data_IF_862297408562
#
_entry.id   IF_862297408562
#
_cell.length_a   1.000
_cell.length_b   1.000
_cell.length_c   1.000
_cell.angle_alpha   90.00
_cell.angle_beta   90.00
_cell.angle_gamma   90.00
#
_symmetry.space_group_name_H-M   'P 1'
#
loop_
_entity.id
_entity.type
_entity.pdbx_description
1 polymer ?
#
# COMPACT_ATOMS: atom_id res chain seq x y z
N UNK A 1 9.20 -35.30 16.88
CA UNK A 1 10.18 -34.04 16.18
C UNK A 1 11.64 -34.73 15.37
N UNK A 2 11.95 -36.27 15.20
CA UNK A 2 13.24 -36.54 15.08
C UNK A 2 13.12 -37.24 13.77
N UNK A 3 11.91 -37.87 13.36
CA UNK A 3 11.99 -38.28 11.84
C UNK A 3 11.70 -37.28 10.77
N UNK A 4 11.23 -35.88 10.78
CA UNK A 4 11.10 -35.10 9.70
C UNK A 4 12.47 -34.96 9.41
N UNK A 5 13.53 -34.62 10.38
CA UNK A 5 15.11 -33.70 9.68
C UNK A 5 15.95 -35.03 8.79
N UNK A 6 15.75 -36.23 9.02
CA UNK A 6 16.61 -37.40 8.50
C UNK A 6 16.14 -37.17 7.05
N UNK A 7 14.88 -36.87 6.25
CA UNK A 7 14.43 -36.73 5.27
C UNK A 7 15.17 -35.51 4.71
N UNK A 8 14.85 -34.67 5.20
CA UNK A 8 15.44 -33.16 4.54
C UNK A 8 16.96 -33.09 4.11
N UNK A 9 18.21 -33.87 5.25
CA UNK A 9 19.34 -34.29 5.19
C UNK A 9 19.41 -35.19 4.31
N UNK A 10 18.63 -36.26 3.76
CA UNK A 10 18.85 -37.24 2.38
C UNK A 10 18.69 -36.57 0.88
N UNK A 11 18.16 -35.49 0.97
CA UNK A 11 17.52 -34.61 -0.05
C UNK A 11 18.68 -33.57 -0.57
N UNK A 12 19.57 -32.68 0.68
CA UNK A 12 20.31 -31.92 0.74
C UNK A 12 22.15 -32.64 0.26
N UNK A 13 21.99 -33.88 0.69
CA UNK A 13 23.34 -35.05 0.02
C UNK A 13 23.64 -35.19 -1.69
N UNK A 14 22.12 -35.22 -1.98
CA UNK A 14 22.30 -35.30 -3.24
C UNK A 14 21.74 -34.22 -4.39
N UNK A 15 22.11 -32.88 -3.74
CA UNK A 15 21.69 -32.00 -4.25
C UNK A 15 23.61 -31.23 -4.82
N UNK A 16 24.23 -31.76 -3.54
CA UNK A 16 25.84 -31.42 -3.70
C UNK A 16 26.88 -31.87 -5.00
N UNK A 17 26.12 -33.21 -5.22
CA UNK A 17 26.84 -34.23 -6.01
C UNK A 17 26.67 -33.61 -8.05
N UNK A 18 26.33 -32.95 -8.40
CA UNK A 18 26.26 -32.22 -9.29
C UNK A 18 26.71 -33.31 -10.76
N UNK A 19 25.78 -34.32 -10.77
CA UNK A 19 24.81 -35.21 -12.05
C UNK A 19 24.02 -34.54 -12.40
N UNK A 20 24.02 -34.05 -13.16
CA UNK A 20 22.65 -33.02 -13.87
C UNK A 20 23.59 -34.27 -15.08
N UNK A 21 22.68 -34.80 -15.77
CA UNK A 21 23.10 -35.31 -17.68
C UNK A 21 22.73 -34.12 -18.38
N UNK A 22 24.05 -33.65 -18.67
CA UNK A 22 23.71 -32.38 -19.62
C UNK A 22 22.50 -32.45 -20.79
N UNK A 23 21.78 -31.09 -20.48
CA UNK A 23 20.74 -30.97 -21.28
C UNK A 23 21.48 -30.35 -22.92
N UNK A 24 21.70 -31.31 -23.76
CA UNK A 24 21.87 -31.44 -24.91
C UNK A 24 20.49 -30.07 -25.70
N UNK A 25 20.95 -29.31 -26.59
CA UNK A 25 20.07 -28.37 -27.12
C UNK A 25 19.67 -29.32 -28.69
N UNK A 26 18.45 -30.01 -28.31
CA UNK A 26 17.66 -30.58 -29.92
C UNK A 26 16.57 -31.03 -29.58
N UNK A 27 15.55 -30.57 -28.96
CA UNK A 27 14.07 -31.14 -28.53
C UNK A 27 13.35 -30.19 -28.05
N UNK A 28 12.42 -29.66 -28.51
CA UNK A 28 11.37 -28.50 -28.00
C UNK A 28 10.78 -29.82 -26.89
N UNK A 29 10.57 -29.57 -25.40
CA UNK A 29 10.88 -30.75 -24.75
C UNK A 29 8.64 -30.96 -25.17
N UNK A 30 8.47 -32.30 -25.40
CA UNK A 30 7.18 -32.09 -26.01
C UNK A 30 6.36 -31.78 -25.17
N UNK A 31 4.96 -31.11 -25.46
CA UNK A 31 3.79 -30.50 -24.81
C UNK A 31 3.58 -31.78 -23.25
N UNK A 32 3.64 -32.55 -23.85
CA UNK A 32 4.08 -34.10 -22.71
C UNK A 32 4.61 -34.33 -21.82
N UNK A 33 6.19 -34.23 -22.08
CA UNK A 33 6.89 -34.34 -20.86
C UNK A 33 7.12 -33.30 -20.18
N UNK A 34 6.76 -31.71 -20.25
CA UNK A 34 5.94 -31.35 -19.43
C UNK A 34 5.45 -31.35 -18.74
N UNK A 35 3.89 -31.95 -19.04
CA UNK A 35 2.68 -32.48 -18.51
C UNK A 35 3.20 -33.29 -17.43
N UNK A 36 3.73 -34.45 -17.59
CA UNK A 36 3.99 -35.42 -17.18
C UNK A 36 4.54 -35.32 -15.67
N UNK A 37 5.50 -34.10 -15.36
CA UNK A 37 6.20 -33.91 -14.56
C UNK A 37 4.89 -32.42 -13.74
N UNK A 38 4.15 -32.21 -13.93
CA UNK A 38 3.64 -31.62 -13.36
C UNK A 38 2.43 -32.45 -12.56
N UNK A 39 2.68 -31.86 -11.21
CA UNK A 39 1.73 -31.94 -9.80
C UNK A 39 0.28 -31.90 -10.07
N UNK A 40 -0.71 -32.72 -10.43
CA UNK A 40 -1.72 -32.41 -10.68
C UNK A 40 -2.75 -33.30 -9.60
N UNK A 41 -3.75 -32.83 -9.13
CA UNK A 41 -4.58 -33.06 -7.77
C UNK A 41 -5.32 -34.69 -8.34
N UNK A 42 -5.10 -35.62 -7.73
CA UNK A 42 -5.73 -36.89 -8.01
C UNK A 42 -6.96 -37.00 -8.08
N UNK A 43 -7.53 -36.69 -7.32
CA UNK A 43 -9.37 -36.90 -6.57
C UNK A 43 -9.20 -35.37 -6.60
N UNK A 44 -11.08 -34.72 -6.76
CA UNK A 44 -11.69 -33.69 -6.72
C UNK A 44 -11.80 -34.04 -5.19
N UNK A 45 -11.82 -32.67 -4.16
CA UNK A 45 -12.22 -32.45 -3.18
C UNK A 45 -13.52 -32.39 -2.96
N UNK A 46 -14.21 -32.85 -1.99
CA UNK A 46 -15.74 -32.85 -1.78
C UNK A 46 -16.46 -31.53 -1.14
N UNK A 47 -17.71 -31.44 -1.14
CA UNK A 47 -18.15 -30.14 -0.73
C UNK A 47 -18.03 -29.94 0.86
N UNK A 48 -18.03 -30.77 2.03
CA UNK A 48 -18.03 -31.01 2.98
C UNK A 48 -16.11 -30.49 2.96
N UNK A 49 -15.86 -31.15 2.70
CA UNK A 49 -13.89 -30.90 2.61
C UNK A 49 -13.91 -29.42 2.17
N UNK A 50 -14.23 -28.70 1.21
CA UNK A 50 -14.30 -27.40 0.82
C UNK A 50 -15.07 -26.91 2.41
N UNK A 51 -16.07 -26.77 2.59
CA UNK A 51 -16.74 -25.94 3.53
C UNK A 51 -16.17 -25.79 4.51
N UNK A 52 -15.66 -27.19 5.29
CA UNK A 52 -14.70 -26.69 6.63
C UNK A 52 -13.53 -26.11 6.41
N UNK A 53 -12.34 -26.68 4.84
CA UNK A 53 -11.28 -25.76 4.74
C UNK A 53 -11.75 -23.98 4.36
N UNK A 54 -12.81 -23.57 3.79
CA UNK A 54 -13.30 -22.09 4.14
C UNK A 54 -14.00 -21.52 5.05
N UNK A 55 -14.58 -21.75 5.61
CA UNK A 55 -15.18 -21.54 6.53
C UNK A 55 -14.63 -21.77 8.39
N UNK A 56 -13.34 -22.04 8.26
CA UNK A 56 -12.84 -22.36 9.57
C UNK A 56 -12.36 -20.55 10.23
N UNK A 57 -12.67 -20.45 11.27
CA UNK A 57 -12.50 -19.33 11.71
C UNK A 57 -11.40 -18.93 11.48
N UNK A 58 -10.30 -19.24 11.51
CA UNK A 58 -8.78 -18.81 11.16
C UNK A 58 -8.82 -18.18 9.58
N UNK A 59 -9.75 -18.60 8.92
CA UNK A 59 -9.85 -18.00 7.78
C UNK A 59 -11.20 -17.18 7.49
N UNK A 60 -12.03 -16.60 8.57
CA UNK A 60 -13.13 -15.59 8.42
C UNK A 60 -12.23 -14.54 9.14
N UNK A 61 -13.45 -13.47 8.55
CA UNK A 61 -12.45 -11.78 8.61
C UNK A 61 -13.02 -11.66 10.34
N UNK A 62 -11.89 -11.22 11.00
CA UNK A 62 -12.31 -10.90 12.43
C UNK A 62 -12.82 -9.53 12.85
N UNK A 63 -13.50 -9.52 13.66
CA UNK A 63 -14.42 -8.12 13.84
C UNK A 63 -13.71 -7.29 14.60
N UNK A 64 -13.44 -6.34 13.67
CA UNK A 64 -12.91 -5.05 14.18
C UNK A 64 -13.22 -3.75 15.77
N UNK A 65 -12.88 -3.84 16.73
CA UNK A 65 -13.88 -3.21 17.82
C UNK A 65 -13.22 -1.64 18.15
N UNK A 66 -12.42 -1.32 17.08
CA UNK A 66 -11.64 -0.28 17.21
C UNK A 66 -12.44 0.95 16.39
N UNK A 67 -13.48 1.08 16.10
CA UNK A 67 -14.08 2.08 15.59
C UNK A 67 -14.76 3.35 16.39
N UNK A 68 -14.40 4.77 16.37
CA UNK A 68 -15.00 5.32 17.25
C UNK A 68 -15.65 6.28 16.73
N UNK A 69 -15.91 7.60 17.17
CA UNK A 69 -16.77 8.82 16.37
C UNK A 69 -15.54 9.80 16.55
N UNK A 70 -15.40 10.69 14.90
CA UNK A 70 -14.29 11.84 15.30
C UNK A 70 -15.05 12.66 16.04
N UNK A 71 -14.33 13.72 16.67
CA UNK A 71 -14.88 14.80 17.56
C UNK A 71 -15.26 15.93 17.14
N UNK A 72 -14.75 16.33 15.69
CA UNK A 72 -14.67 17.68 14.60
C UNK A 72 -15.80 17.48 13.75
N UNK A 73 -16.59 15.67 12.92
CA UNK A 73 -17.04 16.05 12.10
C UNK A 73 -18.21 15.10 12.80
N UNK A 74 -18.02 13.87 13.41
CA UNK A 74 -19.07 13.04 14.00
C UNK A 74 -18.83 11.62 12.63
N UNK A 75 -18.01 11.77 12.11
CA UNK A 75 -17.77 10.44 10.76
C UNK A 75 -17.34 9.12 12.05
N UNK A 76 -17.80 8.34 11.55
CA UNK A 76 -16.92 7.27 12.11
C UNK A 76 -15.13 6.80 11.47
N UNK A 77 -14.63 7.14 12.71
CA UNK A 77 -12.81 6.77 12.24
C UNK A 77 -12.06 5.42 13.33
N UNK A 78 -11.12 5.23 12.68
CA UNK A 78 -10.79 3.65 13.45
C UNK A 78 -9.58 4.67 14.56
N UNK A 79 -9.44 3.70 15.74
CA UNK A 79 -8.32 4.09 16.81
C UNK A 79 -6.96 4.34 16.02
N UNK A 80 -5.94 5.13 16.89
CA UNK A 80 -4.91 5.09 15.67
C UNK A 80 -4.66 5.95 14.52
N UNK A 81 -5.91 5.91 13.70
CA UNK A 81 -6.31 6.81 12.56
C UNK A 81 -6.43 8.25 12.12
N UNK A 82 -6.24 8.82 10.89
CA UNK A 82 -7.04 10.30 11.33
C UNK A 82 -8.44 9.87 11.01
N UNK A 83 -9.12 10.85 10.99
CA UNK A 83 -10.45 11.15 10.15
C UNK A 83 -10.47 11.18 8.69
N UNK A 84 -10.97 9.86 8.02
CA UNK A 84 -10.84 10.47 6.46
C UNK A 84 -11.30 11.74 5.78
N UNK A 85 -12.38 11.84 6.59
CA UNK A 85 -13.07 12.68 6.20
C UNK A 85 -12.74 14.24 6.25
N UNK A 86 -12.43 14.25 7.31
CA UNK A 86 -11.28 15.66 7.83
C UNK A 86 -10.09 15.57 6.90
N UNK A 87 -9.46 14.48 6.80
CA UNK A 87 -7.60 14.64 6.21
C UNK A 87 -8.58 15.02 4.49
N UNK A 88 -9.36 14.64 3.97
CA UNK A 88 -9.90 14.66 2.77
C UNK A 88 -9.68 16.48 2.19
N UNK A 89 -10.45 16.91 3.44
CA UNK A 89 -10.90 18.51 3.51
C UNK A 89 -9.60 19.31 3.36
N UNK A 90 -8.71 18.78 4.20
CA UNK A 90 -6.95 19.27 4.42
C UNK A 90 -6.25 19.10 3.12
N UNK A 91 -6.45 18.01 2.67
CA UNK A 91 -5.91 17.22 1.16
C UNK A 91 -6.12 17.85 0.11
N UNK A 92 -7.28 18.55 -0.48
CA UNK A 92 -8.03 19.04 -1.49
C UNK A 92 -7.63 20.86 -0.84
N UNK A 93 -7.40 21.26 -0.14
CA UNK A 93 -7.02 22.62 0.50
C UNK A 93 -5.54 23.11 0.04
N UNK A 94 -4.49 21.67 0.74
CA UNK A 94 -3.47 21.64 0.50
C UNK A 94 -2.99 21.59 -0.97
N UNK A 95 -3.69 21.12 -2.13
CA UNK A 95 -3.50 20.78 -3.23
C UNK A 95 -4.33 22.03 -3.72
N UNK A 96 -4.90 22.84 -3.55
CA UNK A 96 -5.17 24.36 -4.56
C UNK A 96 -4.06 25.41 -3.99
N UNK A 97 -3.23 24.96 -2.37
CA UNK A 97 -2.45 25.85 -2.53
C UNK A 97 -1.19 25.47 -3.17
N UNK A 98 -0.61 24.46 -3.34
CA UNK A 98 0.36 24.03 -3.85
C UNK A 98 0.25 24.63 -5.28
N UNK A 99 -1.35 24.57 -6.42
CA UNK A 99 -1.00 25.29 -7.60
C UNK A 99 -0.81 26.30 -7.60
N UNK A 100 -1.36 27.24 -6.37
CA UNK A 100 -0.89 28.55 -6.16
C UNK A 100 0.50 29.07 -6.42
N UNK A 101 1.17 27.85 -5.58
CA UNK A 101 2.65 27.85 -5.58
C UNK A 101 3.20 27.81 -7.16
N UNK A 102 2.83 26.56 -7.43
CA UNK A 102 3.23 26.61 -8.98
C UNK A 102 2.90 27.29 -9.38
N UNK A 103 2.04 28.43 -9.88
CA UNK A 103 1.92 29.19 -10.77
C UNK A 103 2.66 30.42 -10.08
N UNK A 104 3.01 30.43 -8.84
CA UNK A 104 4.35 31.63 -8.62
C UNK A 104 5.66 31.56 -9.07
N UNK A 105 5.85 30.40 -8.94
CA UNK A 105 7.50 29.71 -9.25
C UNK A 105 7.22 29.70 -10.97
N UNK A 106 6.27 29.27 -11.81
CA UNK A 106 6.50 29.76 -12.88
C UNK A 106 7.40 28.44 -13.41
N UNK A 107 7.87 27.57 -13.03
CA UNK A 107 8.77 26.25 -13.38
C UNK A 107 9.39 25.62 -12.68
N UNK A 108 9.74 24.28 -12.90
CA UNK A 108 10.44 23.34 -12.61
C UNK A 108 11.76 23.92 -11.78
N UNK A 109 12.26 23.72 -10.73
CA UNK A 109 13.50 24.00 -9.84
C UNK A 109 13.67 25.89 -9.42
N UNK A 110 12.52 26.07 -9.21
CA UNK A 110 12.43 27.60 -9.03
C UNK A 110 12.18 27.71 -7.59
N UNK A 111 12.63 27.08 -6.52
CA UNK A 111 11.97 27.06 -5.45
C UNK A 111 12.51 28.40 -4.60
N UNK A 112 11.95 29.12 -3.72
CA UNK A 112 12.26 30.22 -3.15
C UNK A 112 13.06 30.14 -1.70
N UNK A 113 14.37 30.85 -1.69
CA UNK A 113 14.56 30.55 -0.31
C UNK A 113 13.82 31.56 1.00
N UNK A 114 13.21 32.27 0.52
CA UNK A 114 12.42 32.55 1.98
C UNK A 114 11.23 31.71 2.28
N UNK A 115 10.40 32.20 3.02
CA UNK A 115 9.62 31.63 4.03
C UNK A 115 8.51 31.79 3.41
N UNK A 116 6.86 30.72 2.98
CA UNK A 116 5.88 31.39 2.88
C UNK A 116 4.65 31.28 3.27
N UNK A 117 3.58 32.28 3.58
CA UNK A 117 2.49 32.39 4.29
C UNK A 117 1.29 32.19 3.05
N UNK A 118 0.12 31.77 3.97
CA UNK A 118 -1.20 31.45 2.85
C UNK A 118 -1.91 32.48 3.45
N UNK A 119 -2.31 33.71 2.51
CA UNK A 119 -3.69 34.64 3.33
C UNK A 119 -4.80 34.40 2.34
N UNK A 120 -6.16 34.31 3.26
CA UNK A 120 -7.34 34.78 3.02
C UNK A 120 -8.19 35.39 2.74
N UNK A 121 -9.08 35.83 1.83
CA UNK A 121 -9.59 36.66 1.56
C UNK A 121 -10.22 37.47 3.06
N UNK A 122 -9.59 39.23 3.16
CA UNK A 122 -10.03 39.91 3.97
C UNK A 122 -9.23 39.90 5.04
N UNK A 123 -7.86 38.74 5.40
CA UNK A 123 -6.60 39.18 6.10
C UNK A 123 -5.63 40.40 5.49
N UNK A 124 -4.96 40.68 5.85
CA UNK A 124 -3.82 41.73 5.34
C UNK A 124 -2.40 41.01 6.22
N UNK A 125 -1.33 41.01 5.89
CA UNK A 125 0.06 40.67 5.99
C UNK A 125 0.15 41.29 7.45
N UNK A 126 0.46 40.50 8.37
CA UNK A 126 1.17 41.02 9.78
C UNK A 126 2.62 41.04 9.57
N UNK A 127 3.04 42.56 10.76
CA UNK A 127 4.46 43.02 10.73
C UNK A 127 5.42 41.78 10.83
N UNK A 128 4.98 40.23 11.50
CA UNK A 128 5.78 39.30 11.34
C UNK A 128 5.96 38.77 9.72
N UNK A 129 5.16 39.05 9.09
CA UNK A 129 5.33 38.60 7.51
C UNK A 129 6.12 39.34 6.08
N UNK A 130 6.49 40.43 7.16
CA UNK A 130 7.61 41.05 6.25
C UNK A 130 8.85 40.52 5.62
N UNK A 131 8.72 40.26 3.91
CA UNK A 131 9.95 39.44 3.41
C UNK A 131 9.92 37.92 3.52
N UNK A 132 8.21 37.49 3.84
CA UNK A 132 8.09 36.03 2.95
C UNK A 132 7.03 35.93 2.00
N UNK A 133 7.39 35.03 1.41
CA UNK A 133 6.85 35.43 0.29
C UNK A 133 4.55 34.52 0.24
N UNK A 134 4.21 35.82 0.04
CA UNK A 134 2.85 35.89 0.17
C UNK A 134 2.01 34.78 -1.19
N UNK A 135 1.25 33.78 -0.66
CA UNK A 135 0.13 32.77 -1.33
C UNK A 135 -0.87 33.54 -1.16
N UNK A 136 -1.96 34.28 -2.03
CA UNK A 136 -3.47 34.63 -1.61
C UNK A 136 -4.29 33.43 -2.38
N UNK A 137 -5.24 33.12 -1.68
CA UNK A 137 -6.28 32.37 -1.73
C UNK A 137 -7.63 33.61 -1.87
N UNK A 138 -8.19 33.41 -2.66
CA UNK A 138 -9.66 33.98 -3.09
C UNK A 138 -10.86 32.64 -2.63
N UNK A 139 -10.81 32.36 -0.94
CA UNK A 139 -11.53 31.67 -0.51
C UNK A 139 -11.41 32.13 1.27
N UNK A 140 -12.42 32.29 1.73
CA UNK A 140 -12.75 32.50 3.16
C UNK A 140 -11.96 31.61 4.36
N UNK A 141 -11.00 31.65 5.09
CA UNK A 141 -10.37 30.93 6.20
C UNK A 141 -11.31 29.93 6.62
N UNK A 142 -11.11 28.32 6.15
CA UNK A 142 -12.06 27.08 6.99
C UNK A 142 -11.45 27.39 8.40
N UNK A 143 -12.33 27.41 8.68
CA UNK A 143 -12.82 27.01 10.49
C UNK A 143 -12.04 25.55 10.81
#
# INVERSE_FOLDING_TARGET
>A
MARLRTLLQRCWGKLERGLWPGINDAEVPSLFESVVWMAAPKQRRTVEVNRCRRRNPSKLIEIKRNIDVCPECGNLKQKHVLCGYCYAKVKEESRLIRMEIYKKEGGPLNAPTVETVVLYEGEKPTEKDEGKQIIERARKRPS
#
